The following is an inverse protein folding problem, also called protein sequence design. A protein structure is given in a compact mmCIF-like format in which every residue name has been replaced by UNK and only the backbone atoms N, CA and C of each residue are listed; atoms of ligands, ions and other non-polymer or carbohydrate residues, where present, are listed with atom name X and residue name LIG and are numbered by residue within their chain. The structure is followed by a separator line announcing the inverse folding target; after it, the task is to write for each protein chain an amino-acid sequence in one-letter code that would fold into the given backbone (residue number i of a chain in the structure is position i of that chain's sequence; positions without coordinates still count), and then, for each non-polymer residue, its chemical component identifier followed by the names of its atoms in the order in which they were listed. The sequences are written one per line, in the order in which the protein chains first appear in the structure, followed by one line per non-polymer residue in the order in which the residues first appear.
data_IF_895378529626
#
_entry.id   IF_895378529626
#
_cell.length_a   1.000
_cell.length_b   1.000
_cell.length_c   1.000
_cell.angle_alpha   90.00
_cell.angle_beta   90.00
_cell.angle_gamma   90.00
#
_symmetry.space_group_name_H-M   'P 1'
#
loop_
_entity.id
_entity.type
_entity.pdbx_description
1 polymer ?
#
# COMPACT_ATOMS: atom_id res chain seq x y z
N UNK A 1 1.78 3.54 -10.76
CA UNK A 1 1.94 2.80 -9.43
C UNK A 1 3.40 2.56 -9.40
N UNK A 2 3.87 3.03 -8.12
CA UNK A 2 5.46 2.61 -8.04
C UNK A 2 6.10 1.45 -7.19
N UNK A 3 6.67 0.38 -7.31
CA UNK A 3 7.38 -0.51 -6.22
C UNK A 3 8.01 0.45 -5.50
N UNK A 4 7.83 0.09 -4.15
CA UNK A 4 8.35 0.66 -2.83
C UNK A 4 9.21 -0.59 -2.09
N UNK A 5 10.00 -0.26 -1.36
CA UNK A 5 10.94 -1.15 -0.56
C UNK A 5 10.42 -1.22 0.68
N UNK A 6 9.10 -0.23 0.81
CA UNK A 6 8.41 -1.04 2.14
C UNK A 6 7.96 -1.85 2.48
N UNK A 7 8.01 -2.36 3.66
CA UNK A 7 7.50 -3.70 4.42
C UNK A 7 5.68 -3.62 4.89
N UNK A 8 5.36 -5.13 5.11
CA UNK A 8 4.06 -4.64 5.89
C UNK A 8 4.28 -4.25 6.81
N UNK A 9 5.03 -3.94 7.62
CA UNK A 9 4.97 -3.63 9.21
C UNK A 9 5.35 -2.35 9.30
N UNK A 10 6.12 -1.80 8.19
CA UNK A 10 6.13 -0.45 8.11
C UNK A 10 4.58 0.46 7.68
N UNK A 11 3.89 -0.50 6.78
CA UNK A 11 2.67 -0.12 6.34
C UNK A 11 1.64 0.10 7.65
N UNK A 12 1.54 -1.14 8.10
CA UNK A 12 0.92 -1.05 9.56
C UNK A 12 0.64 0.03 10.23
N UNK A 13 1.73 0.89 10.83
CA UNK A 13 2.05 1.94 11.00
C UNK A 13 1.60 3.05 10.73
N UNK A 14 1.10 3.25 9.13
CA UNK A 14 0.46 4.17 8.28
C UNK A 14 -1.27 4.14 8.95
N UNK A 15 -2.05 5.67 8.36
CA UNK A 15 -3.45 4.78 8.92
C UNK A 15 -3.95 4.37 7.57
N UNK A 16 -5.08 3.80 7.88
CA UNK A 16 -5.77 2.82 7.03
C UNK A 16 -6.74 3.79 6.59
N UNK A 17 -6.57 3.85 5.00
CA UNK A 17 -8.23 4.12 3.75
C UNK A 17 -9.22 3.38 4.42
N UNK A 18 -10.50 4.09 4.69
CA UNK A 18 -11.42 3.13 5.11
C UNK A 18 -12.31 2.98 3.50
N UNK A 19 -12.55 2.18 3.28
CA UNK A 19 -13.25 1.66 1.95
C UNK A 19 -12.82 0.47 1.21
N UNK A 20 -11.39 0.84 1.11
CA UNK A 20 -10.61 -0.38 0.05
C UNK A 20 -10.53 -1.37 0.92
N UNK A 21 -10.98 -1.82 2.21
CA UNK A 21 -10.23 -3.26 2.41
C UNK A 21 -8.66 -3.79 3.06
N UNK A 22 -8.31 -2.66 3.68
CA UNK A 22 -7.26 -2.66 4.30
C UNK A 22 -6.24 -3.01 3.22
N UNK A 23 -6.30 -2.64 1.72
CA UNK A 23 -5.53 -2.89 0.98
C UNK A 23 -4.58 -1.71 0.84
N UNK A 24 -5.47 -0.55 1.06
CA UNK A 24 -4.86 1.01 0.79
C UNK A 24 -4.31 2.10 2.54
N UNK A 25 -3.46 2.32 2.01
CA UNK A 25 -2.57 3.10 3.41
C UNK A 25 -2.38 4.59 2.99
N UNK A 26 -2.20 5.80 3.81
CA UNK A 26 -1.85 6.76 4.05
C UNK A 26 -0.99 7.30 4.65
N UNK A 27 0.35 7.68 4.27
CA UNK A 27 1.77 8.39 5.39
C UNK A 27 1.12 9.82 4.96
N UNK A 28 1.09 10.96 6.05
CA UNK A 28 0.85 12.31 5.35
C UNK A 28 0.08 12.46 4.35
N UNK A 29 0.95 12.61 2.81
CA UNK A 29 0.13 13.37 1.67
C UNK A 29 0.44 12.19 1.00
N UNK A 30 0.92 10.62 1.15
CA UNK A 30 1.29 9.85 0.07
C UNK A 30 0.15 8.70 0.40
N UNK A 31 -0.03 7.64 -0.59
CA UNK A 31 -0.99 6.88 -0.60
C UNK A 31 -0.43 5.52 -0.79
N UNK A 32 -0.44 4.52 -0.37
CA UNK A 32 0.12 3.12 -0.86
C UNK A 32 -0.83 2.25 -1.02
N UNK A 33 -0.65 1.08 -2.04
CA UNK A 33 -1.35 -0.06 -2.08
C UNK A 33 -0.46 -1.34 -1.86
N UNK A 34 -1.66 -2.32 -1.04
CA UNK A 34 -0.47 -3.24 -0.36
C UNK A 34 -1.41 -4.61 -1.69
N UNK A 35 -0.37 -5.09 -2.17
CA UNK A 35 -0.56 -6.30 -2.87
C UNK A 35 -0.42 -7.70 -2.24
N UNK A 36 -0.72 -8.86 -2.67
CA UNK A 36 -0.19 -9.83 -2.89
C UNK A 36 -0.13 -10.55 -3.74
N UNK A 37 1.50 -11.00 -4.03
CA UNK A 37 1.83 -11.31 -5.32
C UNK A 37 2.60 -12.49 -5.09
N UNK A 38 3.40 -13.52 -6.37
CA UNK A 38 3.86 -14.84 -6.08
C UNK A 38 2.94 -15.24 -6.84
N UNK A 39 3.58 -16.85 -7.08
CA UNK A 39 2.19 -17.75 -7.46
C UNK A 39 2.68 -19.36 -7.17
N UNK A 40 4.09 -19.22 -6.40
CA UNK A 40 3.84 -20.81 -5.46
C UNK A 40 4.49 -20.14 -3.72
N UNK A 41 5.12 -19.20 -3.73
CA UNK A 41 5.31 -18.72 -2.64
C UNK A 41 4.97 -17.12 -2.90
N UNK A 42 3.74 -16.75 -1.77
CA UNK A 42 3.48 -15.72 -2.25
C UNK A 42 4.03 -14.48 -1.06
N UNK A 43 4.36 -13.36 -1.43
CA UNK A 43 4.66 -12.10 -0.45
C UNK A 43 4.06 -10.79 -0.71
N UNK A 44 3.96 -9.72 -0.02
CA UNK A 44 3.23 -8.26 -0.06
C UNK A 44 4.32 -7.22 -0.52
N UNK A 45 3.76 -6.71 -1.32
CA UNK A 45 4.64 -5.73 -2.39
C UNK A 45 3.71 -4.31 -1.88
N UNK A 46 3.93 -3.40 -1.63
CA UNK A 46 3.58 -1.74 -1.47
C UNK A 46 4.02 -1.00 -2.51
N UNK A 47 3.39 -0.76 -2.87
CA UNK A 47 2.57 0.02 -4.13
C UNK A 47 2.65 1.47 -3.67
N UNK A 48 3.61 2.87 -4.36
CA UNK A 48 3.19 4.23 -3.81
C UNK A 48 1.79 4.79 -5.06
N UNK A 49 0.88 4.93 -4.63
CA UNK A 49 -0.23 5.72 -5.75
C UNK A 49 -0.41 7.31 -6.02
N UNK A 50 -0.41 7.58 -7.20
CA UNK A 50 -0.69 9.06 -7.21
C UNK A 50 -1.68 9.70 -6.22
N UNK A 51 -0.81 10.90 -5.78
CA UNK A 51 -2.27 11.79 -5.06
C UNK A 51 -2.98 11.60 -5.60
N UNK A 52 -3.46 12.37 -7.28
CA UNK A 52 -4.01 12.05 -7.97
C UNK A 52 -5.55 11.64 -7.91
N UNK A 53 -5.21 10.61 -7.35
CA UNK A 53 -6.18 9.68 -7.27
C UNK A 53 -7.61 9.62 -6.41
N UNK A 54 -6.86 10.37 -5.05
CA UNK A 54 -7.66 11.05 -3.83
C UNK A 54 -8.05 11.97 -3.76
N UNK A 55 -7.51 12.56 -4.74
CA UNK A 55 -7.56 14.24 -4.58
C UNK A 55 -8.95 14.96 -4.74
#
# INVERSE_FOLDING_TARGET
MKPTKLEWEDVTKFEEVKGYGQHIWRDEDKYYLVLEEGTVVSWLVVYELPNELFA
#
